data_IF_327603019292
#
_entry.id   IF_327603019292
#
_cell.length_a   1.000
_cell.length_b   1.000
_cell.length_c   1.000
_cell.angle_alpha   90.00
_cell.angle_beta   90.00
_cell.angle_gamma   90.00
#
_symmetry.space_group_name_H-M   'P 1'
#
loop_
_entity.id
_entity.type
_entity.pdbx_description
1 polymer ?
#
# COMPACT_ATOMS: atom_id res chain seq x y z
N UNK A 1 5.74 -11.58 -1.80
CA UNK A 1 4.64 -11.44 -2.97
C UNK A 1 5.92 -11.40 -3.87
N UNK A 2 5.47 -11.33 -5.33
CA UNK A 2 6.55 -11.26 -5.88
C UNK A 2 6.32 -10.21 -6.43
N UNK A 3 7.68 -9.05 -7.33
CA UNK A 3 7.85 -7.81 -7.25
C UNK A 3 6.64 -7.97 -8.81
N UNK A 4 6.17 -8.48 -9.02
CA UNK A 4 4.97 -8.03 -10.47
C UNK A 4 3.99 -8.32 -10.10
N UNK A 5 3.87 -9.04 -8.56
CA UNK A 5 2.30 -8.97 -8.09
C UNK A 5 2.14 -6.92 -7.33
N UNK A 6 3.82 -6.77 -6.72
CA UNK A 6 3.64 -5.78 -5.81
C UNK A 6 3.20 -4.42 -6.92
N UNK A 7 3.98 -4.60 -8.16
CA UNK A 7 3.55 -3.50 -9.07
C UNK A 7 2.30 -3.53 -9.43
N UNK A 8 1.40 -5.04 -9.76
CA UNK A 8 -0.09 -5.07 -10.17
C UNK A 8 -0.83 -4.18 -8.79
N UNK A 9 -0.15 -4.66 -7.64
CA UNK A 9 -1.19 -3.81 -6.67
C UNK A 9 -1.16 -2.23 -6.51
N UNK A 10 0.04 -2.36 -7.12
CA UNK A 10 0.15 -0.57 -6.93
C UNK A 10 -1.22 -0.24 -7.95
N UNK A 11 -1.07 -0.63 -9.35
CA UNK A 11 -1.94 -0.40 -10.61
C UNK A 11 -3.45 -0.19 -9.93
N UNK A 12 -3.70 -1.43 -9.01
CA UNK A 12 -5.23 -1.32 -8.17
C UNK A 12 -5.40 -0.13 -7.17
N UNK A 13 -3.84 -0.11 -6.50
CA UNK A 13 -4.07 1.21 -5.33
C UNK A 13 -4.41 2.28 -5.91
N UNK A 14 -3.89 2.41 -7.17
CA UNK A 14 -3.78 4.27 -7.96
C UNK A 14 -5.38 4.34 -8.51
N UNK A 15 -5.75 3.37 -9.55
CA UNK A 15 -6.75 3.39 -10.27
C UNK A 15 -7.75 3.43 -8.84
N UNK A 16 -8.08 2.86 -7.74
CA UNK A 16 -9.08 3.12 -6.64
C UNK A 16 -9.07 4.43 -6.24
N UNK A 17 -7.53 5.49 -5.86
CA UNK A 17 -7.35 6.29 -4.99
C UNK A 17 -8.02 7.52 -6.35
N UNK A 18 -7.59 7.37 -7.66
CA UNK A 18 -8.25 7.87 -8.58
C UNK A 18 -9.66 7.97 -8.82
N UNK A 19 -10.33 7.38 -8.44
CA UNK A 19 -11.62 7.13 -9.12
C UNK A 19 -12.47 7.16 -7.93
N UNK A 20 -11.95 7.14 -6.83
CA UNK A 20 -12.69 7.87 -5.26
C UNK A 20 -12.24 9.04 -4.79
N UNK A 21 -11.22 9.70 -5.52
CA UNK A 21 -10.98 11.33 -5.73
C UNK A 21 -10.34 10.82 -3.69
N UNK A 22 -9.08 10.02 -3.28
CA UNK A 22 -8.69 9.70 -2.20
C UNK A 22 -7.57 10.47 -1.85
N UNK A 23 -7.44 10.61 -0.55
CA UNK A 23 -5.85 11.01 0.15
C UNK A 23 -5.62 10.54 1.33
N UNK A 24 -4.06 10.69 1.59
CA UNK A 24 -3.70 10.35 2.60
C UNK A 24 -4.04 8.77 3.38
N UNK A 25 -4.73 7.98 1.94
CA UNK A 25 -5.28 6.72 2.98
C UNK A 25 -4.46 5.83 3.39
N UNK A 26 -4.42 5.20 5.04
CA UNK A 26 -4.34 3.96 5.17
C UNK A 26 -4.28 2.95 5.00
N UNK A 27 -3.31 2.09 5.28
CA UNK A 27 -3.50 0.47 4.69
C UNK A 27 -3.99 -0.26 5.01
N UNK A 28 -5.32 0.29 6.42
CA UNK A 28 -6.20 -0.42 6.33
C UNK A 28 -7.24 0.01 5.94
N UNK A 29 -7.22 1.02 4.97
CA UNK A 29 -8.56 1.35 4.30
C UNK A 29 -8.27 0.76 3.05
N UNK A 30 -7.37 0.31 2.00
CA UNK A 30 -7.40 -0.77 0.89
C UNK A 30 -7.46 -1.81 1.39
N UNK A 31 -7.32 -2.66 2.69
CA UNK A 31 -7.71 -3.99 2.67
C UNK A 31 -8.74 -3.93 2.12
N UNK A 32 -9.85 -3.94 2.44
CA UNK A 32 -10.95 -4.41 1.37
C UNK A 32 -10.80 -4.31 -0.01
N UNK A 33 -10.26 -3.32 -0.80
CA UNK A 33 -10.18 -4.07 -2.01
C UNK A 33 -9.29 -4.69 -2.47
N UNK A 34 -8.09 -4.90 -1.49
CA UNK A 34 -6.43 -6.16 -1.56
C UNK A 34 -7.06 -7.50 -1.65
N UNK A 35 -8.19 -7.53 -0.36
CA UNK A 35 -8.90 -8.72 -0.40
C UNK A 35 -9.43 -9.30 -1.66
N UNK A 36 -10.48 -8.30 -2.14
CA UNK A 36 -11.26 -8.18 -3.40
C UNK A 36 -10.65 -8.57 -4.45
N UNK A 37 -9.45 -8.18 -4.59
CA UNK A 37 -8.75 -8.24 -5.61
C UNK A 37 -7.66 -9.94 -5.58
N UNK A 38 -8.01 -10.00 -4.46
CA UNK A 38 -6.94 -11.73 -4.27
C UNK A 38 -5.55 -11.65 -3.50
N UNK A 39 -5.06 -10.43 -3.52
CA UNK A 39 -3.76 -10.33 -2.85
C UNK A 39 -3.39 -10.63 -1.84
N UNK A 40 -5.13 -10.47 -0.72
CA UNK A 40 -4.63 -10.93 0.64
C UNK A 40 -5.78 -11.83 0.37
N UNK A 41 -5.58 -12.65 1.70
CA UNK A 41 -6.91 -13.56 2.14
C UNK A 41 -7.41 -13.10 3.23
N UNK A 42 -7.53 -12.37 4.36
CA UNK A 42 -7.83 -11.62 4.91
C UNK A 42 -7.24 -9.99 5.24
N UNK A 43 -7.88 -9.30 6.56
CA UNK A 43 -7.08 -8.41 6.67
C UNK A 43 -6.52 -9.04 8.83
N UNK A 44 -5.55 -8.43 9.25
CA UNK A 44 -5.21 -8.77 10.18
C UNK A 44 -4.74 -7.42 10.53
N UNK A 45 -5.60 -7.06 12.09
CA UNK A 45 -4.50 -5.72 12.69
C UNK A 45 -4.73 -4.53 11.86
N UNK A 46 -5.97 -4.50 11.39
CA UNK A 46 -6.23 -2.95 10.67
C UNK A 46 -4.89 -2.57 10.14
N UNK A 47 -4.59 -3.80 8.71
CA UNK A 47 -3.98 -3.52 7.29
C UNK A 47 -2.36 -4.06 7.76
N UNK A 48 -2.39 -5.11 9.34
CA UNK A 48 -1.09 -5.40 8.86
C UNK A 48 -0.58 -6.34 7.70
N UNK A 49 -1.01 -7.07 7.11
CA UNK A 49 -0.81 -8.10 5.77
C UNK A 49 0.31 -6.77 5.09
N UNK A 50 -0.74 -5.87 4.36
CA UNK A 50 -0.09 -4.89 3.49
C UNK A 50 0.83 -3.63 4.55
N UNK A 51 1.53 -3.61 5.40
CA UNK A 51 2.15 -3.08 6.33
C UNK A 51 3.80 -3.93 6.50
N UNK A 52 3.57 -5.58 6.43
CA UNK A 52 4.67 -6.21 6.57
C UNK A 52 5.01 -6.21 4.87
N UNK A 53 4.35 -5.83 4.00
CA UNK A 53 4.61 -5.43 2.32
C UNK A 53 5.68 -4.55 2.17
N UNK A 54 5.24 -3.40 2.70
CA UNK A 54 5.79 -2.37 2.70
C UNK A 54 7.23 -2.27 3.61
N UNK A 55 6.87 -3.06 4.38
CA UNK A 55 8.42 -2.99 5.42
C UNK A 55 9.26 -3.53 4.73
N UNK A 56 8.93 -4.62 4.04
CA UNK A 56 9.71 -6.10 3.23
C UNK A 56 10.38 -5.17 1.76
N UNK A 57 9.49 -4.08 1.45
CA UNK A 57 9.91 -3.50 0.58
C UNK A 57 11.17 -2.31 0.68
N UNK A 58 10.67 -1.65 1.83
CA UNK A 58 12.09 -0.30 2.35
C UNK A 58 13.17 -1.19 2.54
N UNK A 59 13.04 -2.29 3.53
CA UNK A 59 13.89 -2.89 3.90
C UNK A 59 15.41 -3.05 2.75
N UNK A 60 14.45 -3.23 1.59
CA UNK A 60 15.23 -3.82 0.37
C UNK A 60 15.51 -2.86 -0.46
N UNK A 61 15.29 -1.30 -0.24
CA UNK A 61 15.26 -0.37 -1.19
C UNK A 61 14.27 -0.40 -2.33
N UNK A 62 12.88 -1.19 -2.22
CA UNK A 62 12.02 -1.43 -3.33
C UNK A 62 10.83 -0.40 -3.73
N UNK A 63 10.69 0.87 -2.62
CA UNK A 63 9.76 1.36 -2.45
C UNK A 63 9.29 1.70 -3.71
N UNK A 64 10.00 2.08 -3.93
CA UNK A 64 10.14 2.44 -5.74
C UNK A 64 8.62 2.03 -6.59
N UNK A 65 8.44 0.46 -6.24
CA UNK A 65 7.74 -0.33 -7.25
C UNK A 65 6.12 -0.07 -6.56
N UNK A 66 6.13 0.99 -5.44
CA UNK A 66 5.11 1.36 -5.73
C UNK A 66 4.82 2.46 -4.83
N UNK A 67 5.01 4.28 -6.02
CA UNK A 67 5.14 4.94 -6.03
C UNK A 67 4.21 5.94 -5.65
N UNK A 68 3.03 5.14 -5.17
CA UNK A 68 1.51 6.20 -4.49
C UNK A 68 2.12 5.92 -2.98
N UNK A 69 3.09 5.57 -2.54
CA UNK A 69 2.95 5.34 -1.06
C UNK A 69 4.28 6.25 -0.77
N UNK A 70 3.58 7.08 0.81
CA UNK A 70 4.31 7.57 1.59
C UNK A 70 4.87 7.30 2.75
N UNK A 71 5.43 7.40 3.56
CA UNK A 71 5.49 7.73 5.12
C UNK A 71 5.90 8.48 5.99
N UNK A 72 5.64 8.50 7.22
CA UNK A 72 6.10 9.53 7.81
C UNK A 72 7.02 8.62 9.67
N UNK A 73 8.28 8.69 9.51
CA UNK A 73 8.95 8.10 10.34
C UNK A 73 9.35 8.80 11.44
N UNK A 74 8.17 8.02 12.18
CA UNK A 74 8.49 8.38 14.06
C UNK A 74 10.02 7.79 14.76
N UNK A 75 9.53 7.87 16.20
CA UNK A 75 10.74 7.17 16.37
C UNK A 75 11.24 5.86 16.59
N UNK A 76 9.75 5.25 16.66
CA UNK A 76 9.74 3.40 16.48
C UNK A 76 8.94 3.18 15.37
N UNK A 77 7.94 4.17 15.09
CA UNK A 77 7.02 3.61 13.99
C UNK A 77 7.39 4.60 12.55
N UNK A 78 6.61 3.57 11.51
CA UNK A 78 6.38 4.15 10.27
C UNK A 78 4.83 3.96 10.23
N UNK A 79 4.20 5.69 9.43
CA UNK A 79 3.07 5.66 9.68
C UNK A 79 3.26 5.57 8.19
N UNK A 80 2.15 4.52 6.96
CA UNK A 80 1.97 4.57 5.93
C UNK A 80 0.95 5.10 5.45
N UNK A 81 1.24 6.00 4.36
CA UNK A 81 0.11 6.73 3.84
C UNK A 81 0.47 6.83 2.02
N UNK A 82 -0.94 6.32 1.40
CA UNK A 82 -1.27 6.37 -0.08
C UNK A 82 -2.04 7.71 -0.42
N UNK A 83 -1.15 8.42 -1.31
CA UNK A 83 -1.73 9.13 -2.48
C UNK A 83 -1.26 9.15 -3.92
N UNK A 84 -2.77 8.88 -4.80
CA UNK A 84 -2.84 9.13 -5.75
C UNK A 84 -1.82 9.86 -6.43
N UNK A 85 -1.00 9.15 -7.62
CA UNK A 85 -0.16 10.09 -8.55
C UNK A 85 -0.65 11.20 -9.15
N UNK A 86 -0.16 12.51 -9.10
CA UNK A 86 -0.70 13.72 -9.79
C UNK A 86 0.49 13.31 -11.12
N UNK A 87 -0.07 13.03 -12.45
CA UNK A 87 0.30 13.10 -13.37
C UNK A 87 0.54 14.25 -14.16
#
# INVERSE_FOLDING_TARGET
>A
MKNDEVILMGYVIQDYLINENLQDVKPKNLMSLLIEKGFFNKDHRDGLPLRNVLRELYDKNLLYLIPQVSFEQKSKNRFWYFNPLQL
#
